data_IF_350739599739
#
_entry.id   IF_350739599739
#
_cell.length_a   1.000
_cell.length_b   1.000
_cell.length_c   1.000
_cell.angle_alpha   90.00
_cell.angle_beta   90.00
_cell.angle_gamma   90.00
#
_symmetry.space_group_name_H-M   'P 1'
#
loop_
_entity.id
_entity.type
_entity.pdbx_description
1 polymer ?
#
# COMPACT_ATOMS: atom_id res chain seq x y z
N UNK A 1 2.65 -18.35 10.10
CA UNK A 1 2.74 -16.90 10.60
C UNK A 1 2.19 -16.02 9.47
N UNK A 2 1.89 -14.50 9.89
CA UNK A 2 0.97 -13.87 9.22
C UNK A 2 2.05 -13.27 8.74
N UNK A 3 1.89 -12.51 7.85
CA UNK A 3 2.56 -11.23 7.26
C UNK A 3 1.63 -10.43 6.47
N UNK A 4 2.35 -8.87 6.63
CA UNK A 4 0.96 -7.86 6.45
C UNK A 4 2.05 -7.00 4.92
N UNK A 5 1.17 -7.00 3.44
CA UNK A 5 1.90 -6.48 2.82
C UNK A 5 1.46 -5.31 2.68
N UNK A 6 2.17 -3.74 2.35
CA UNK A 6 2.15 -3.05 1.36
C UNK A 6 1.82 -2.44 0.33
N UNK A 7 1.24 -2.42 -0.39
CA UNK A 7 0.63 -2.54 -1.26
C UNK A 7 0.45 -0.75 -1.70
N UNK A 8 0.49 -0.85 -3.17
CA UNK A 8 0.25 0.58 -4.13
C UNK A 8 0.18 0.37 -5.77
N UNK A 9 -0.48 1.62 -5.78
CA UNK A 9 -1.29 1.20 -7.15
C UNK A 9 -0.43 3.14 -7.83
N UNK A 10 0.04 2.56 -9.70
CA UNK A 10 0.15 3.61 -10.15
C UNK A 10 -1.60 4.07 -11.00
N UNK A 11 -2.52 4.78 -10.66
CA UNK A 11 -3.52 5.37 -11.50
C UNK A 11 -3.50 5.59 -12.60
N UNK A 12 -2.39 6.19 -13.21
CA UNK A 12 -2.52 6.97 -14.52
C UNK A 12 -2.19 5.95 -15.94
N UNK A 13 -2.70 4.99 -15.47
CA UNK A 13 -3.28 4.15 -17.10
C UNK A 13 -4.63 3.50 -17.10
N UNK A 14 -4.60 2.84 -18.30
CA UNK A 14 -5.87 2.01 -18.37
C UNK A 14 -5.37 1.21 -18.00
N UNK A 15 -4.76 0.23 -17.51
CA UNK A 15 -4.16 -0.97 -16.87
C UNK A 15 -3.72 -0.67 -15.40
N UNK A 16 -4.15 -0.65 -14.60
CA UNK A 16 -3.82 -0.27 -13.36
C UNK A 16 -2.73 -1.66 -12.91
N UNK A 17 -1.09 -1.18 -12.65
CA UNK A 17 -0.16 -1.90 -12.13
C UNK A 17 -0.10 -1.79 -10.26
N UNK A 18 0.07 -3.30 -10.12
CA UNK A 18 -0.19 -3.46 -8.74
C UNK A 18 0.91 -3.70 -8.32
N UNK A 19 1.47 -3.44 -6.99
CA UNK A 19 3.02 -3.29 -6.38
C UNK A 19 3.00 -3.92 -5.26
N UNK A 20 4.10 -4.62 -4.55
CA UNK A 20 4.05 -4.74 -3.19
C UNK A 20 5.27 -3.47 -2.94
N UNK A 21 4.91 -3.32 -2.36
CA UNK A 21 6.49 -1.96 -1.57
C UNK A 21 7.23 -2.70 -0.31
N UNK A 22 6.48 -3.30 0.57
CA UNK A 22 6.97 -3.56 1.78
C UNK A 22 6.14 -4.99 2.58
N UNK A 23 6.74 -5.39 3.24
CA UNK A 23 6.28 -6.74 3.72
C UNK A 23 6.42 -6.78 5.71
N UNK A 24 5.40 -6.93 6.29
CA UNK A 24 5.97 -6.53 7.78
C UNK A 24 5.08 -7.71 8.63
N UNK A 25 5.85 -8.25 9.49
CA UNK A 25 5.41 -9.14 10.50
C UNK A 25 4.50 -8.71 11.24
N UNK A 26 3.89 -7.62 11.53
CA UNK A 26 2.76 -6.44 12.43
C UNK A 26 2.28 -5.76 11.75
N UNK A 27 0.52 -5.76 11.72
CA UNK A 27 -0.44 -4.56 11.32
C UNK A 27 0.05 -3.40 11.79
N UNK A 28 0.16 -3.60 13.05
CA UNK A 28 1.06 -2.06 13.16
C UNK A 28 2.03 -1.17 12.80
N UNK A 29 2.83 -1.59 12.36
CA UNK A 29 4.23 -1.29 11.73
C UNK A 29 3.66 -1.26 10.32
N UNK A 30 3.16 -1.89 9.32
CA UNK A 30 2.71 -1.40 8.26
C UNK A 30 1.69 -0.16 8.12
N UNK A 31 0.84 -0.30 9.14
CA UNK A 31 -0.17 1.24 9.07
C UNK A 31 1.38 2.52 9.31
N UNK A 32 2.19 2.35 10.40
CA UNK A 32 2.88 3.56 10.68
C UNK A 32 3.62 3.81 9.21
N UNK A 33 4.33 2.78 8.51
CA UNK A 33 5.01 3.00 7.04
C UNK A 33 4.06 3.99 6.50
N UNK A 34 2.86 3.72 6.00
CA UNK A 34 1.65 4.20 5.37
C UNK A 34 1.71 5.81 5.53
N UNK A 35 1.93 5.54 6.57
CA UNK A 35 1.44 7.34 7.41
C UNK A 35 2.66 8.15 7.49
N UNK A 36 4.09 7.73 7.09
CA UNK A 36 5.11 8.51 7.37
C UNK A 36 5.71 8.78 6.17
N UNK A 37 5.36 8.42 4.70
CA UNK A 37 5.79 8.90 3.18
C UNK A 37 4.62 9.42 3.29
N UNK A 38 4.44 10.37 2.70
CA UNK A 38 4.22 11.21 1.56
C UNK A 38 4.40 10.73 0.23
N UNK A 39 3.31 10.24 -0.51
CA UNK A 39 3.78 9.61 -2.04
C UNK A 39 5.05 10.97 -2.36
N UNK A 40 5.70 9.78 -3.54
CA UNK A 40 6.70 10.49 -3.83
C UNK A 40 6.32 11.49 -5.14
N UNK A 41 6.68 12.68 -5.71
CA UNK A 41 6.29 13.32 -7.23
C UNK A 41 6.06 12.20 -7.83
N UNK A 42 5.11 11.67 -8.36
CA UNK A 42 4.44 11.25 -9.31
C UNK A 42 3.47 9.91 -8.62
N UNK A 43 2.66 9.93 -7.90
CA UNK A 43 1.59 9.29 -7.39
C UNK A 43 0.37 9.74 -7.62
N UNK A 44 0.23 9.59 -8.82
CA UNK A 44 -1.30 10.26 -8.92
C UNK A 44 -2.49 9.78 -9.21
N UNK A 45 -3.33 10.50 -8.35
CA UNK A 45 -4.76 9.51 -7.59
C UNK A 45 -5.67 9.30 -8.38
N UNK A 46 -6.79 8.28 -7.10
CA UNK A 46 -7.92 8.21 -7.72
C UNK A 46 -8.25 6.24 -7.82
N UNK A 47 -9.06 5.74 -7.03
CA UNK A 47 -10.10 6.11 -6.82
C UNK A 47 -10.71 4.81 -5.31
N UNK A 48 -11.15 5.72 -4.12
CA UNK A 48 -11.44 5.31 -3.06
C UNK A 48 -11.45 6.35 -1.52
N UNK A 49 -12.18 6.76 -1.40
CA UNK A 49 -12.53 8.07 -0.92
C UNK A 49 -11.87 7.75 0.99
N UNK A 50 -10.99 7.29 0.90
CA UNK A 50 -10.09 7.12 2.43
C UNK A 50 -8.60 7.81 2.35
N UNK A 51 -8.08 7.84 3.27
CA UNK A 51 -7.21 9.04 3.90
C UNK A 51 -5.80 8.47 3.52
N UNK A 52 -5.62 7.52 2.35
CA UNK A 52 -4.62 6.37 2.59
C UNK A 52 -3.72 6.94 1.15
N UNK A 53 -3.89 7.52 0.59
CA UNK A 53 -2.49 8.02 -0.53
C UNK A 53 -2.54 6.51 -1.81
N UNK A 54 -3.38 6.03 -2.09
CA UNK A 54 -3.27 4.86 -2.80
C UNK A 54 -2.90 3.90 -2.77
N UNK A 55 -2.06 3.53 -1.30
CA UNK A 55 -1.67 2.51 -0.41
C UNK A 55 -2.36 1.61 0.34
N UNK A 56 -2.77 0.15 0.48
CA UNK A 56 -3.20 -0.31 1.35
C UNK A 56 -2.57 -1.67 2.04
N UNK A 57 -2.78 -2.28 2.90
CA UNK A 57 -2.16 -3.66 3.50
C UNK A 57 -3.20 -4.76 2.77
N UNK A 58 -2.28 -5.47 2.71
CA UNK A 58 -3.00 -7.05 2.51
C UNK A 58 -2.62 -8.17 3.29
N UNK A 59 -3.56 -9.10 4.09
CA UNK A 59 -3.12 -10.04 4.89
C UNK A 59 -2.83 -11.17 4.17
N UNK A 60 -1.22 -12.15 4.73
CA UNK A 60 -1.05 -13.15 4.48
C UNK A 60 -0.62 -14.42 5.03
N UNK A 61 -1.47 -15.49 5.21
CA UNK A 61 -0.76 -16.56 6.09
C UNK A 61 -0.07 -17.27 5.73
N UNK A 62 1.57 -17.29 6.15
CA UNK A 62 2.04 -18.56 5.40
C UNK A 62 2.07 -19.69 6.21
N UNK A 63 1.59 -20.76 5.93
CA UNK A 63 2.29 -22.00 6.70
C UNK A 63 4.05 -22.78 6.98
#
# INVERSE_FOLDING_TARGET
>A
MKVYLVCWTTSAVSEPEYYVEKAFAKKEDAKKFITKEPPGEGSYYIVGSDDNNGYWIEEFEIE
#
